data_IF_521870600240
#
_entry.id   IF_521870600240
#
_cell.length_a   1.000
_cell.length_b   1.000
_cell.length_c   1.000
_cell.angle_alpha   90.00
_cell.angle_beta   90.00
_cell.angle_gamma   90.00
#
_symmetry.space_group_name_H-M   'P 1'
#
loop_
_entity.id
_entity.type
_entity.pdbx_description
1 polymer ?
#
# COMPACT_ATOMS: atom_id res chain seq x y z
N UNK A 1 -14.18 -12.17 0.38
CA UNK A 1 -13.00 -12.02 0.13
C UNK A 1 -12.29 -10.54 -0.28
N UNK A 2 -11.29 -10.44 0.30
CA UNK A 2 -11.25 -8.82 0.28
C UNK A 2 -9.61 -8.59 -0.53
N UNK A 3 -9.62 -7.98 -1.03
CA UNK A 3 -8.16 -6.98 -1.72
C UNK A 3 -7.21 -5.96 -0.87
N UNK A 4 -6.28 -6.54 -1.02
CA UNK A 4 -5.01 -5.92 -0.34
C UNK A 4 -4.00 -5.19 -1.35
N UNK A 5 -3.46 -4.19 -1.17
CA UNK A 5 -2.72 -3.82 -2.01
C UNK A 5 -1.42 -3.42 -0.69
N UNK A 6 -0.27 -3.48 -1.44
CA UNK A 6 1.17 -2.50 -0.28
C UNK A 6 2.20 -2.13 -1.37
N UNK A 7 2.56 -1.15 -1.17
CA UNK A 7 3.67 -0.31 -1.51
C UNK A 7 4.68 0.23 -0.06
N UNK A 8 5.77 0.09 -0.75
CA UNK A 8 7.17 0.46 0.21
C UNK A 8 7.71 1.63 -0.02
N UNK A 9 7.33 3.19 0.47
CA UNK A 9 7.57 4.42 -0.36
C UNK A 9 7.96 5.61 0.98
N UNK A 10 7.85 6.51 0.54
CA UNK A 10 7.98 7.88 1.35
C UNK A 10 6.80 8.08 1.40
N UNK A 11 6.26 8.76 2.93
CA UNK A 11 4.85 9.68 3.49
C UNK A 11 5.27 10.71 4.17
N UNK A 12 4.55 11.63 3.44
CA UNK A 12 3.81 12.92 4.30
C UNK A 12 2.78 12.66 5.08
N UNK A 13 2.95 12.62 6.60
CA UNK A 13 1.73 12.57 7.89
C UNK A 13 1.50 13.91 8.75
N UNK A 14 0.47 13.29 8.71
CA UNK A 14 0.12 15.10 9.83
C UNK A 14 -1.37 14.53 10.46
N UNK A 15 -1.56 15.42 11.07
CA UNK A 15 -2.94 15.19 12.06
C UNK A 15 -3.50 16.71 11.13
N UNK A 16 -5.09 16.63 10.76
CA UNK A 16 -5.84 16.95 10.27
C UNK A 16 -7.30 17.47 11.11
N UNK A 17 -7.74 18.62 10.85
CA UNK A 17 -8.53 19.35 11.29
C UNK A 17 -8.32 20.20 12.51
N UNK A 18 -9.55 20.87 12.46
CA UNK A 18 -9.33 22.08 13.92
C UNK A 18 -10.15 21.76 15.27
N UNK A 19 -11.31 21.19 15.02
CA UNK A 19 -12.25 20.90 15.85
C UNK A 19 -12.13 18.60 15.80
N UNK A 20 -12.02 18.00 15.35
CA UNK A 20 -11.38 16.65 15.24
C UNK A 20 -10.24 16.51 14.80
N UNK A 21 -9.65 16.46 15.10
CA UNK A 21 -8.01 16.21 15.10
C UNK A 21 -8.46 14.91 14.39
N UNK A 22 -7.81 14.19 12.96
CA UNK A 22 -7.46 12.63 12.57
C UNK A 22 -5.92 12.87 11.67
N UNK A 23 -5.12 11.37 12.32
CA UNK A 23 -3.95 11.56 11.51
C UNK A 23 -4.04 10.78 10.65
N UNK A 24 -3.59 11.26 9.52
CA UNK A 24 -3.75 10.86 8.18
C UNK A 24 -2.09 10.76 7.10
N UNK A 25 -2.15 9.89 5.95
CA UNK A 25 -1.17 10.13 5.36
C UNK A 25 -1.48 10.59 3.76
N UNK A 26 -0.22 11.43 3.15
CA UNK A 26 -0.48 11.90 1.83
C UNK A 26 0.68 10.87 1.02
N UNK A 27 0.55 10.79 0.22
CA UNK A 27 1.82 10.98 -1.17
C UNK A 27 1.43 10.10 -2.03
N UNK A 28 2.34 10.23 -3.31
CA UNK A 28 2.19 9.91 -4.35
C UNK A 28 2.49 8.33 -4.07
N UNK A 29 3.13 7.99 -3.38
CA UNK A 29 3.48 6.15 -2.58
C UNK A 29 2.17 5.80 -1.93
N UNK A 30 1.47 6.62 -1.51
CA UNK A 30 0.03 6.23 -1.08
C UNK A 30 -0.95 6.18 -2.44
N UNK A 31 -0.92 6.82 -3.32
CA UNK A 31 -1.61 6.57 -4.39
C UNK A 31 -1.15 5.07 -5.21
N UNK A 32 -0.08 5.17 -5.49
CA UNK A 32 0.82 3.85 -5.52
C UNK A 32 0.09 2.68 -5.09
N UNK A 33 0.14 2.90 -3.21
CA UNK A 33 -0.54 1.54 -2.84
C UNK A 33 -2.23 1.57 -3.04
N UNK A 34 -3.04 2.12 -3.26
CA UNK A 34 -4.08 2.42 -3.82
C UNK A 34 -4.30 1.64 -5.00
N UNK A 35 -3.16 2.35 -6.07
CA UNK A 35 -3.42 1.39 -7.48
C UNK A 35 -3.38 -0.44 -7.18
N UNK A 36 -2.05 -0.50 -6.23
CA UNK A 36 -1.64 -1.95 -6.13
C UNK A 36 -3.28 -2.76 -5.39
N UNK A 37 -4.03 -2.08 -4.39
CA UNK A 37 -4.71 -2.60 -4.26
C UNK A 37 -6.12 -2.93 -5.53
N UNK A 38 -6.36 -1.97 -5.68
CA UNK A 38 -7.44 -2.12 -6.92
C UNK A 38 -7.33 -2.56 -8.14
N UNK A 39 -6.16 -2.48 -8.38
CA UNK A 39 -5.91 -3.91 -9.18
C UNK A 39 -5.51 -5.38 -8.93
N UNK A 40 -5.77 -5.26 -7.71
CA UNK A 40 -5.39 -6.68 -7.35
C UNK A 40 -6.45 -7.91 -6.84
N UNK A 41 -5.64 -8.70 -6.99
CA UNK A 41 -7.27 -10.27 -6.90
C UNK A 41 -8.04 -10.40 -5.42
N UNK A 42 -9.14 -10.31 -5.41
CA UNK A 42 -9.44 -10.75 -3.99
C UNK A 42 -9.22 -12.02 -3.51
N UNK A 43 -8.57 -11.94 -1.94
CA UNK A 43 -7.97 -12.95 -1.25
C UNK A 43 -6.23 -13.07 -1.57
N UNK A 44 -5.92 -12.14 -2.54
CA UNK A 44 -4.24 -12.06 -2.63
C UNK A 44 -3.94 -10.92 -2.15
N UNK A 45 -2.85 -10.65 -1.87
CA UNK A 45 -2.23 -9.25 -1.41
C UNK A 45 -1.10 -8.93 -2.52
N UNK A 46 -1.78 -7.50 -3.55
CA UNK A 46 -0.74 -7.36 -4.58
C UNK A 46 0.03 -6.32 -4.06
N UNK A 47 1.84 -6.53 -4.38
CA UNK A 47 2.50 -5.87 -4.24
C UNK A 47 3.65 -5.09 -5.04
N UNK A 48 3.94 -3.43 -4.85
CA UNK A 48 4.51 -3.13 -5.74
C UNK A 48 6.01 -4.24 -6.04
N UNK A 49 6.69 -3.50 -7.05
CA UNK A 49 8.08 -4.20 -7.29
C UNK A 49 8.89 -3.94 -6.09
N UNK A 50 9.00 -2.51 -5.31
CA UNK A 50 9.42 -2.17 -3.99
C UNK A 50 9.72 -2.65 -3.10
N UNK A 51 8.20 -3.27 -2.46
CA UNK A 51 7.80 -4.28 -1.41
C UNK A 51 8.60 -5.60 -1.80
N UNK A 52 8.08 -6.15 -3.21
CA UNK A 52 8.67 -7.30 -3.58
C UNK A 52 10.32 -7.82 -3.47
N UNK A 53 11.19 -5.89 -3.55
CA UNK A 53 12.89 -6.54 -3.71
C UNK A 53 12.74 -6.67 -2.17
N UNK A 54 11.95 -6.38 -0.87
CA UNK A 54 12.04 -6.56 0.39
C UNK A 54 11.81 -7.95 0.71
N UNK A 55 10.86 -8.84 0.28
CA UNK A 55 10.18 -9.86 0.50
C UNK A 55 9.82 -11.07 -0.06
N UNK A 56 10.92 -11.19 -1.29
CA UNK A 56 10.40 -11.89 -2.06
C UNK A 56 11.32 -12.89 -1.74
N UNK A 57 11.95 -13.55 -0.68
CA UNK A 57 12.88 -14.38 0.22
C UNK A 57 12.07 -14.68 1.06
N UNK A 58 10.79 -14.44 1.15
CA UNK A 58 9.89 -14.66 2.91
C UNK A 58 9.14 -15.18 2.34
N UNK A 59 8.23 -15.06 1.30
CA UNK A 59 7.11 -15.36 0.38
C UNK A 59 7.32 -15.97 -0.98
N UNK A 60 5.89 -16.78 -1.27
CA UNK A 60 6.15 -17.50 -2.55
C UNK A 60 5.12 -16.01 -3.51
N UNK A 61 5.87 -15.66 -4.36
CA UNK A 61 5.91 -14.73 -5.29
C UNK A 61 5.17 -14.87 -6.75
N UNK A 62 3.57 -14.36 -7.69
CA UNK A 62 3.26 -15.27 -8.70
C UNK A 62 3.25 -13.28 -9.24
N UNK A 63 3.34 -13.80 -10.32
CA UNK A 63 3.32 -12.26 -11.56
C UNK A 63 1.65 -11.76 -11.61
N UNK A 64 1.73 -10.42 -11.27
CA UNK A 64 0.62 -9.60 -10.94
C UNK A 64 0.56 -9.38 -12.61
#
# INVERSE_FOLDING_TARGET
DMRVGVHSGSVLCGLVGTRRFKFDVWSHDVTLANEMESSGQPGRVHVSDSTYKLVQHLYKVEPG
#
